data_IF_140363292756
#
_entry.id   IF_140363292756
#
_cell.length_a   1.000
_cell.length_b   1.000
_cell.length_c   1.000
_cell.angle_alpha   90.00
_cell.angle_beta   90.00
_cell.angle_gamma   90.00
#
_symmetry.space_group_name_H-M   'P 1'
#
loop_
_entity.id
_entity.type
_entity.pdbx_description
1 polymer ?
#
# COMPACT_ATOMS: atom_id res chain seq x y z
N UNK A 1 3.10 -20.40 0.06
CA UNK A 1 4.28 -19.61 -0.63
C UNK A 1 5.29 -19.50 0.50
N UNK A 2 6.48 -18.81 0.21
CA UNK A 2 7.61 -18.66 1.48
C UNK A 2 6.62 -17.21 2.20
N UNK A 3 6.40 -16.58 2.99
CA UNK A 3 6.33 -15.07 3.87
C UNK A 3 6.52 -14.21 2.27
N UNK A 4 8.53 -14.22 2.12
CA UNK A 4 8.92 -13.09 1.96
C UNK A 4 8.33 -12.73 0.20
N UNK A 5 7.56 -14.15 -0.66
CA UNK A 5 6.76 -13.79 -1.43
C UNK A 5 5.08 -13.26 -1.94
N UNK A 6 4.86 -13.25 -0.32
CA UNK A 6 3.50 -12.60 -0.16
C UNK A 6 3.61 -11.34 -0.16
N UNK A 7 4.15 -10.38 0.19
CA UNK A 7 4.31 -8.79 0.51
C UNK A 7 3.24 -8.25 -1.04
N UNK A 8 2.45 -7.32 -0.84
CA UNK A 8 1.78 -6.31 -1.63
C UNK A 8 2.66 -5.30 -2.39
N UNK A 9 3.96 -4.91 -1.50
CA UNK A 9 4.77 -4.16 -2.06
C UNK A 9 6.03 -4.76 -2.11
N UNK A 10 6.71 -4.17 -3.18
CA UNK A 10 7.53 -4.68 -3.79
C UNK A 10 8.98 -3.59 -4.06
N UNK A 11 10.00 -3.73 -4.28
CA UNK A 11 10.91 -2.75 -4.65
C UNK A 11 10.97 -2.20 -6.09
N UNK A 12 10.05 -3.03 -6.89
CA UNK A 12 10.24 -2.08 -8.27
C UNK A 12 8.83 -2.02 -8.55
N UNK A 13 8.07 -1.90 -7.88
CA UNK A 13 6.90 -1.38 -7.62
C UNK A 13 6.91 0.18 -6.98
N UNK A 14 7.94 0.28 -6.28
CA UNK A 14 7.77 1.85 -5.35
C UNK A 14 8.78 2.61 -6.74
N UNK A 15 8.51 3.54 -7.01
CA UNK A 15 8.92 4.34 -7.51
C UNK A 15 8.48 6.26 -7.20
N UNK A 16 9.34 6.68 -7.00
CA UNK A 16 9.23 8.61 -7.19
C UNK A 16 8.49 8.90 -7.98
N UNK A 17 7.31 9.31 -8.13
CA UNK A 17 6.83 10.54 -9.46
C UNK A 17 7.37 11.72 -9.49
N UNK A 18 7.55 12.45 -11.00
CA UNK A 18 7.54 13.72 -10.92
C UNK A 18 6.38 14.43 -11.79
N UNK A 19 5.99 13.58 -12.35
CA UNK A 19 4.45 13.80 -12.80
C UNK A 19 3.70 15.28 -11.57
N UNK A 20 3.27 15.96 -12.63
CA UNK A 20 2.85 17.22 -11.46
C UNK A 20 0.57 16.92 -11.33
N UNK A 21 0.61 16.09 -11.91
CA UNK A 21 -0.62 15.59 -12.06
C UNK A 21 -0.92 14.72 -10.52
N UNK A 22 -0.17 14.01 -10.16
CA UNK A 22 -0.10 12.79 -9.17
C UNK A 22 0.16 13.65 -8.13
N UNK A 23 1.26 14.51 -8.26
CA UNK A 23 1.82 15.59 -7.01
C UNK A 23 0.67 16.92 -6.91
N UNK A 24 0.14 17.37 -7.97
CA UNK A 24 -1.04 18.10 -7.79
C UNK A 24 -2.05 17.75 -6.75
N UNK A 25 -2.42 16.75 -6.17
CA UNK A 25 -3.60 16.41 -5.09
C UNK A 25 -2.80 16.66 -3.62
N UNK A 26 -1.72 16.64 -3.32
CA UNK A 26 -0.68 16.64 -2.53
C UNK A 26 -0.78 18.50 -2.60
N UNK A 27 -0.12 19.05 -3.62
CA UNK A 27 0.27 20.33 -3.35
C UNK A 27 -1.17 21.24 -3.40
N UNK A 28 -2.30 21.17 -3.34
CA UNK A 28 -3.65 21.17 -3.55
C UNK A 28 -4.35 21.29 -2.22
N UNK A 29 -4.30 20.23 -1.38
CA UNK A 29 -4.58 20.13 -0.11
C UNK A 29 -3.68 20.90 0.84
N UNK A 30 -1.84 21.13 0.56
CA UNK A 30 -1.08 22.01 1.56
C UNK A 30 -1.33 23.41 1.21
N UNK A 31 -1.42 23.59 0.11
CA UNK A 31 -2.06 25.35 -0.66
C UNK A 31 -3.51 25.15 -0.64
N UNK A 32 -4.18 24.81 0.51
CA UNK A 32 -5.50 25.34 0.28
C UNK A 32 -5.73 26.63 1.11
N UNK A 33 -6.60 27.41 0.00
CA UNK A 33 -6.84 29.07 0.77
C UNK A 33 -5.66 29.50 0.22
N UNK A 34 -4.45 29.48 -0.21
CA UNK A 34 -3.13 30.07 -1.04
C UNK A 34 -3.06 30.55 -2.20
N UNK A 35 -2.29 31.49 -2.59
CA UNK A 35 -2.24 32.06 -4.29
C UNK A 35 -1.34 31.00 -5.29
N UNK A 36 -1.95 31.22 -6.48
CA UNK A 36 -1.19 30.45 -7.27
C UNK A 36 0.34 30.29 -7.09
N UNK A 37 0.85 31.13 -7.17
CA UNK A 37 2.33 31.09 -7.16
C UNK A 37 3.25 30.18 -6.01
N UNK A 38 1.97 29.86 -4.52
CA UNK A 38 2.46 29.02 -3.64
C UNK A 38 2.32 27.62 -3.83
N UNK A 39 1.30 27.39 -4.92
CA UNK A 39 1.47 26.17 -5.74
C UNK A 39 2.16 25.75 -6.01
N UNK A 40 2.71 26.46 -6.86
CA UNK A 40 3.74 26.15 -7.81
C UNK A 40 5.47 25.86 -7.27
N UNK A 41 5.64 26.67 -6.58
CA UNK A 41 6.80 26.69 -5.41
C UNK A 41 6.60 25.62 -4.84
N UNK A 42 5.77 25.00 -4.04
CA UNK A 42 5.63 23.78 -3.59
C UNK A 42 5.91 22.84 -4.49
N UNK A 43 4.86 22.98 -5.87
CA UNK A 43 5.45 21.50 -6.50
C UNK A 43 6.87 21.58 -7.00
N UNK A 44 8.01 22.54 -7.61
CA UNK A 44 9.27 22.32 -7.32
C UNK A 44 9.70 22.27 -6.22
N UNK A 45 9.62 22.66 -5.35
CA UNK A 45 9.98 21.66 -3.81
C UNK A 45 10.02 20.56 -3.91
N UNK A 46 8.67 19.89 -4.15
CA UNK A 46 8.61 18.52 -3.90
C UNK A 46 9.01 17.63 -4.88
N UNK A 47 9.12 18.39 -6.47
CA UNK A 47 9.96 17.98 -7.49
C UNK A 47 11.61 17.14 -6.75
N UNK A 48 12.34 18.99 -6.27
CA UNK A 48 13.67 18.55 -6.01
C UNK A 48 13.83 18.00 -4.72
N UNK A 49 12.80 17.33 -3.79
CA UNK A 49 12.96 16.72 -2.35
C UNK A 49 13.25 15.41 -3.31
N UNK A 50 12.17 15.22 -4.28
CA UNK A 50 12.00 13.70 -4.64
C UNK A 50 13.11 13.26 -5.69
N UNK A 51 14.02 14.37 -5.99
CA UNK A 51 15.35 14.21 -7.01
C UNK A 51 16.08 14.23 -6.24
N UNK A 52 16.43 14.52 -4.98
CA UNK A 52 17.30 14.43 -4.14
C UNK A 52 17.25 12.73 -3.43
N UNK A 53 15.84 12.45 -2.94
CA UNK A 53 15.85 11.34 -2.37
C UNK A 53 16.18 9.96 -3.45
N UNK A 54 15.71 10.22 -5.03
CA UNK A 54 16.63 9.45 -5.92
C UNK A 54 17.95 9.27 -5.71
N UNK A 55 18.81 10.39 -5.75
CA UNK A 55 20.12 10.69 -6.14
C UNK A 55 20.76 10.06 -4.34
N UNK A 56 20.02 9.83 -3.57
CA UNK A 56 20.64 9.48 -2.21
C UNK A 56 20.29 8.21 -2.03
N UNK A 57 19.26 7.51 -2.73
CA UNK A 57 19.03 6.04 -2.38
C UNK A 57 19.71 5.25 -3.31
N UNK A 58 19.81 5.84 -4.64
CA UNK A 58 20.78 5.62 -5.68
C UNK A 58 22.47 5.23 -5.40
N UNK A 59 23.07 6.39 -4.85
CA UNK A 59 24.15 6.60 -4.25
C UNK A 59 24.25 5.69 -2.72
N UNK A 60 22.99 5.43 -2.42
CA UNK A 60 23.04 4.42 -1.10
C UNK A 60 23.92 5.54 0.51
N UNK A 61 23.77 6.74 -0.03
CA UNK A 61 24.49 7.71 0.92
C UNK A 61 23.60 7.12 2.09
N UNK A 62 24.67 7.78 3.56
CA UNK A 62 24.10 7.93 4.84
C UNK A 62 24.00 9.29 5.10
N UNK A 63 23.17 9.72 5.13
CA UNK A 63 22.93 11.02 5.55
C UNK A 63 21.56 11.67 6.59
N UNK A 64 22.03 11.99 7.76
CA UNK A 64 21.23 12.42 8.60
C UNK A 64 20.91 11.35 9.60
N UNK A 65 21.78 10.13 9.79
CA UNK A 65 21.92 8.82 10.16
C UNK A 65 20.66 8.46 10.10
N UNK A 66 20.10 8.12 8.51
CA UNK A 66 19.09 7.75 7.64
C UNK A 66 20.11 6.61 6.87
N UNK A 67 20.56 5.69 6.33
CA UNK A 67 20.61 4.91 5.30
C UNK A 67 19.77 4.55 4.31
N UNK A 68 20.19 5.63 3.28
CA UNK A 68 19.33 5.91 2.22
C UNK A 68 19.23 4.35 1.17
N UNK A 69 20.20 3.66 1.68
CA UNK A 69 20.37 2.94 0.40
C UNK A 69 19.45 1.51 1.05
N UNK A 70 19.05 1.37 2.04
CA UNK A 70 17.92 0.21 2.69
C UNK A 70 16.60 0.96 3.15
N UNK A 71 16.25 2.16 2.32
CA UNK A 71 15.25 3.06 2.48
C UNK A 71 13.98 1.89 2.46
N UNK A 72 13.89 1.36 0.82
CA UNK A 72 13.02 0.55 0.50
C UNK A 72 12.92 -0.75 0.77
N UNK A 73 13.94 -1.54 1.13
CA UNK A 73 13.93 -2.63 1.97
C UNK A 73 13.76 -2.87 2.89
N UNK A 74 13.89 -1.99 3.55
CA UNK A 74 13.01 -1.55 5.93
C UNK A 74 11.79 -1.23 5.71
N UNK A 75 11.43 -0.42 4.35
CA UNK A 75 9.95 0.18 4.46
C UNK A 75 9.00 -1.22 4.09
N UNK A 76 9.57 -2.37 3.13
CA UNK A 76 8.75 -3.44 2.62
C UNK A 76 8.64 -4.28 3.63
N UNK A 77 10.14 -4.39 4.23
CA UNK A 77 10.30 -4.93 5.67
C UNK A 77 8.96 -4.70 7.11
N UNK A 78 8.72 -3.21 7.19
CA UNK A 78 8.36 -2.95 7.91
C UNK A 78 6.50 -2.47 7.93
N UNK A 79 5.90 -2.92 6.32
CA UNK A 79 5.05 -3.45 5.84
C UNK A 79 4.56 -4.77 5.95
N UNK A 80 3.26 -4.43 6.97
CA UNK A 80 2.03 -5.93 7.19
C UNK A 80 1.71 -6.22 5.52
N UNK A 81 1.60 -7.49 5.39
CA UNK A 81 1.80 -8.14 4.23
C UNK A 81 0.44 -9.24 4.78
N UNK A 82 -0.16 -10.08 6.36
CA UNK A 82 -0.45 -10.83 6.50
C UNK A 82 -1.17 -10.52 7.83
N UNK A 83 -2.79 -10.51 7.81
CA UNK A 83 -2.98 -10.06 9.60
C UNK A 83 -4.11 -11.50 9.75
N UNK A 84 -3.79 -11.83 10.98
CA UNK A 84 -4.62 -13.40 11.05
C UNK A 84 -5.43 -12.84 12.44
N UNK A 85 -6.47 -12.66 12.73
CA UNK A 85 -7.69 -12.28 14.05
C UNK A 85 -8.98 -12.99 13.74
N UNK A 86 -8.17 -14.66 13.69
CA UNK A 86 -9.54 -15.30 13.53
C UNK A 86 -10.63 -14.92 12.18
N UNK A 87 -9.95 -14.35 11.66
CA UNK A 87 -9.99 -13.93 9.85
C UNK A 87 -8.46 -13.92 9.37
N UNK A 88 -8.19 -14.59 7.73
CA UNK A 88 -7.23 -14.26 7.08
C UNK A 88 -7.44 -12.96 6.55
N UNK A 89 -6.64 -11.83 6.50
CA UNK A 89 -6.67 -10.65 5.58
C UNK A 89 -5.50 -10.50 4.91
N UNK A 90 -5.44 -9.95 3.60
CA UNK A 90 -4.65 -10.03 2.59
C UNK A 90 -4.81 -9.01 1.92
N UNK A 91 -4.14 -7.93 1.78
CA UNK A 91 -3.58 -7.13 0.42
C UNK A 91 -3.06 -8.03 -0.51
N UNK A 92 -3.51 -8.41 -1.94
CA UNK A 92 -2.77 -8.96 -2.98
C UNK A 92 -2.84 -7.73 -4.17
N UNK A 93 -1.98 -7.67 -4.66
CA UNK A 93 -1.68 -6.70 -6.09
C UNK A 93 -1.17 -7.76 -7.00
N UNK A 94 -2.37 -7.65 -8.47
CA UNK A 94 -2.56 -8.86 -9.34
C UNK A 94 -3.07 -8.47 -10.35
N UNK A 95 -2.94 -9.00 -11.74
CA UNK A 95 -4.17 -8.71 -12.81
C UNK A 95 -4.91 -9.38 -12.72
N UNK A 96 -6.13 -9.11 -13.87
CA UNK A 96 -7.52 -9.31 -13.53
C UNK A 96 -7.25 -10.73 -13.98
N UNK A 97 -6.66 -11.59 -14.64
CA UNK A 97 -6.62 -13.08 -15.32
C UNK A 97 -6.07 -13.46 -13.87
N UNK A 98 -4.85 -12.98 -12.82
CA UNK A 98 -4.67 -13.76 -11.42
C UNK A 98 -5.95 -13.72 -10.32
N UNK A 99 -6.54 -12.60 -10.32
CA UNK A 99 -7.65 -12.46 -9.77
C UNK A 99 -8.74 -13.59 -9.87
N UNK A 100 -9.16 -13.49 -11.20
CA UNK A 100 -10.20 -14.45 -11.60
C UNK A 100 -9.86 -15.95 -10.95
N UNK A 101 -9.02 -16.19 -11.68
CA UNK A 101 -7.77 -17.43 -11.13
C UNK A 101 -8.19 -17.90 -9.80
N UNK A 102 -7.93 -16.60 -8.78
CA UNK A 102 -8.29 -17.02 -7.49
C UNK A 102 -9.68 -16.82 -6.58
N UNK A 103 -10.54 -15.91 -7.57
CA UNK A 103 -12.14 -15.81 -6.88
C UNK A 103 -12.93 -17.20 -7.42
N UNK A 104 -12.17 -17.82 -8.76
CA UNK A 104 -12.60 -19.30 -9.00
C UNK A 104 -12.01 -20.30 -8.17
N UNK A 105 -10.95 -20.21 -7.42
CA UNK A 105 -10.51 -21.40 -6.51
C UNK A 105 -11.36 -20.95 -4.88
N UNK A 106 -11.17 -20.12 -4.82
CA UNK A 106 -12.31 -19.69 -3.63
C UNK A 106 -13.79 -20.10 -3.18
N UNK A 107 -14.32 -19.80 -4.48
CA UNK A 107 -15.29 -20.24 -5.11
C UNK A 107 -15.88 -21.48 -5.40
N UNK A 108 -14.71 -22.44 -5.32
CA UNK A 108 -14.38 -24.02 -5.63
C UNK A 108 -14.80 -24.47 -4.06
N UNK A 109 -13.74 -23.39 -3.34
CA UNK A 109 -13.79 -24.00 -1.78
C UNK A 109 -14.72 -23.76 -0.85
N UNK A 110 -15.77 -22.53 -1.54
CA UNK A 110 -16.20 -22.12 -0.90
C UNK A 110 -17.98 -23.44 -1.60
N UNK A 111 -17.98 -23.42 -2.41
CA UNK A 111 -19.01 -25.06 -2.69
C UNK A 111 -19.31 -26.36 -2.17
N UNK A 112 -18.01 -26.43 -1.07
CA UNK A 112 -17.03 -27.56 -0.52
C UNK A 112 -17.11 -27.59 0.52
N UNK A 113 -17.70 -26.13 1.24
CA UNK A 113 -18.02 -25.99 2.40
C UNK A 113 -16.70 -25.56 3.50
N UNK A 114 -15.62 -25.26 2.63
CA UNK A 114 -14.19 -25.49 3.22
C UNK A 114 -13.19 -23.98 3.58
N UNK A 115 -14.37 -23.02 3.00
CA UNK A 115 -14.08 -21.55 3.38
C UNK A 115 -15.37 -20.75 2.91
N UNK A 116 -15.07 -19.49 3.83
CA UNK A 116 -16.09 -18.10 3.71
C UNK A 116 -15.38 -17.49 3.14
N UNK A 117 -15.26 -16.69 1.85
CA UNK A 117 -14.51 -15.55 1.67
C UNK A 117 -15.13 -13.83 1.36
N UNK A 118 -14.30 -13.03 1.22
CA UNK A 118 -14.79 -11.84 0.74
C UNK A 118 -14.07 -11.11 -0.23
N UNK A 119 -13.82 -10.38 -1.25
CA UNK A 119 -13.16 -10.00 -2.01
C UNK A 119 -13.44 -8.41 -2.26
N UNK A 120 -12.93 -6.96 -2.60
CA UNK A 120 -12.89 -6.49 -2.62
C UNK A 120 -11.49 -5.74 -3.97
N UNK A 121 -12.02 -5.13 -5.17
CA UNK A 121 -10.98 -4.49 -5.92
C UNK A 121 -10.87 -3.19 -5.47
N UNK A 122 -9.43 -2.85 -5.79
CA UNK A 122 -9.53 -1.37 -5.93
C UNK A 122 -8.27 -1.20 -6.46
N UNK A 123 -8.12 0.03 -7.31
CA UNK A 123 -6.68 0.32 -8.22
C UNK A 123 -5.63 1.20 -7.49
N UNK A 124 -5.70 1.21 -6.03
CA UNK A 124 -5.01 1.78 -5.07
C UNK A 124 -5.12 1.27 -3.85
N UNK A 125 -4.11 1.14 -3.12
CA UNK A 125 -3.59 0.79 -1.36
C UNK A 125 -2.85 1.84 -0.89
N UNK A 126 -3.33 1.83 0.46
CA UNK A 126 -2.86 2.91 1.53
C UNK A 126 -1.66 2.18 2.32
N UNK A 127 -0.80 2.99 2.62
CA UNK A 127 0.69 2.42 3.55
C UNK A 127 0.70 3.55 4.99
N UNK A 128 -0.34 3.11 5.71
CA UNK A 128 -0.58 4.28 7.11
C UNK A 128 0.30 3.50 8.31
N UNK A 129 0.97 4.45 8.21
CA UNK A 129 2.24 4.45 9.39
C UNK A 129 1.86 4.18 11.10
N UNK A 130 2.60 3.44 11.70
CA UNK A 130 2.35 3.37 12.75
C UNK A 130 3.97 3.92 13.19
N UNK A 131 3.97 5.45 14.37
CA UNK A 131 5.39 5.67 14.75
C UNK A 131 5.37 5.12 16.37
N UNK A 132 6.06 4.68 16.70
CA UNK A 132 6.19 4.13 17.89
C UNK A 132 7.94 4.99 17.99
N UNK A 133 8.66 4.88 17.54
CA UNK A 133 10.09 5.45 17.01
C UNK A 133 10.80 5.83 15.69
N UNK A 134 11.29 7.39 15.92
CA UNK A 134 11.95 7.24 14.32
C UNK A 134 12.88 6.82 13.68
N UNK A 135 13.73 6.06 14.96
CA UNK A 135 15.10 5.36 14.50
C UNK A 135 15.45 3.78 14.11
N UNK A 136 14.33 3.20 13.74
CA UNK A 136 13.76 2.16 13.13
C UNK A 136 12.53 1.34 13.52
N UNK A 137 11.86 1.72 14.33
CA UNK A 137 11.08 1.09 15.01
C UNK A 137 9.36 1.38 14.04
N UNK A 138 9.47 1.45 13.24
CA UNK A 138 8.03 2.10 12.48
C UNK A 138 7.57 0.73 11.73
N UNK A 139 5.79 0.41 12.27
CA UNK A 139 5.40 -0.39 11.39
C UNK A 139 4.31 0.18 10.34
N UNK A 140 4.44 -0.64 9.42
CA UNK A 140 3.01 0.07 8.71
C UNK A 140 2.09 -0.57 8.22
N UNK A 141 1.11 -0.47 7.91
CA UNK A 141 -0.03 -1.10 7.67
C UNK A 141 -0.53 -0.70 6.21
N UNK A 142 -0.63 -2.15 5.73
CA UNK A 142 -1.39 -1.77 4.18
C UNK A 142 -2.88 -2.43 4.12
N UNK A 143 -3.69 -1.23 3.53
CA UNK A 143 -5.01 -1.37 3.22
C UNK A 143 -5.47 -0.78 2.13
N UNK A 144 -6.63 -1.68 0.93
CA UNK A 144 -6.75 -1.25 -0.08
C UNK A 144 -7.81 0.22 0.00
N UNK A 145 -7.79 0.75 -1.55
CA UNK A 145 -8.51 1.73 -1.38
C UNK A 145 -9.96 1.55 -1.31
N UNK A 146 -10.72 2.40 -1.22
CA UNK A 146 -12.38 2.42 -1.59
C UNK A 146 -12.99 1.51 0.05
N UNK A 147 -12.66 1.71 0.82
CA UNK A 147 -13.12 0.78 2.39
C UNK A 147 -12.75 -0.68 2.26
N UNK A 148 -11.79 -1.10 1.48
CA UNK A 148 -10.89 -2.38 1.94
C UNK A 148 -11.07 -3.02 2.34
N UNK A 149 -10.61 -4.01 3.51
CA UNK A 149 -11.09 -4.82 4.72
C UNK A 149 -13.00 -4.86 4.51
N UNK A 150 -13.80 -3.35 5.41
CA UNK A 150 -15.03 -3.27 4.70
C UNK A 150 -15.69 -3.63 3.98
N UNK A 151 -15.83 -3.27 2.61
CA UNK A 151 -16.11 -3.52 1.51
C UNK A 151 -15.93 -5.12 1.01
N UNK A 152 -14.80 -6.09 1.58
CA UNK A 152 -14.57 -7.13 1.31
C UNK A 152 -15.36 -7.91 2.48
N UNK A 153 -15.70 -7.14 3.44
CA UNK A 153 -16.34 -8.26 4.94
C UNK A 153 -18.06 -8.56 4.33
N UNK A 154 -18.22 -7.47 3.55
CA UNK A 154 -19.66 -7.29 3.19
C UNK A 154 -20.06 -8.56 2.44
N UNK A 155 -19.35 -9.55 1.19
CA UNK A 155 -19.75 -10.45 0.79
C UNK A 155 -19.34 -11.99 1.81
N UNK A 156 -18.27 -11.33 2.25
CA UNK A 156 -17.77 -12.63 3.88
C UNK A 156 -19.00 -12.29 4.66
N UNK A 157 -19.62 -12.28 5.23
CA UNK A 157 -20.36 -11.68 5.85
C UNK A 157 -21.90 -12.31 5.57
N UNK A 158 -22.05 -11.84 3.90
CA UNK A 158 -23.33 -12.63 2.90
C UNK A 158 -23.16 -14.02 3.27
N UNK A 159 -21.67 -14.31 2.77
CA UNK A 159 -22.14 -15.90 2.58
C UNK A 159 -21.72 -16.87 3.85
N UNK A 160 -21.33 -16.25 5.06
CA UNK A 160 -21.22 -16.17 6.29
C UNK A 160 -22.73 -16.98 6.74
N UNK A 161 -23.21 -15.44 6.96
CA UNK A 161 -25.05 -16.15 6.90
C UNK A 161 -25.90 -16.81 6.47
N UNK A 162 -25.52 -17.28 5.25
CA UNK A 162 -26.49 -18.33 4.03
C UNK A 162 -25.88 -19.80 4.72
N UNK A 163 -24.62 -19.76 5.22
CA UNK A 163 -23.98 -21.36 6.01
C UNK A 163 -25.08 -21.44 7.31
N UNK A 164 -25.09 -20.46 8.23
CA UNK A 164 -25.90 -20.58 8.98
C UNK A 164 -27.26 -21.04 9.63
#
# INVERSE_FOLDING_TARGET
GEDSTCRPVTESGLSLTFNAEKLGLETDLKTYNKSIISRYILLNVIRLQNLLGLILMKFKLNIADIPWGRYKPDLIHNTDFKKFDGTLRLVISGNTAQRNQLEKYLKNKNKQNLCVYGIHVSDSAYITCLINNRAGNHFHFVDSADGGYAAASIQFKKQLNEMS
#
